data_IF_323263239014
#
_entry.id   IF_323263239014
#
_cell.length_a   1.000
_cell.length_b   1.000
_cell.length_c   1.000
_cell.angle_alpha   90.00
_cell.angle_beta   90.00
_cell.angle_gamma   90.00
#
_symmetry.space_group_name_H-M   'P 1'
#
loop_
_entity.id
_entity.type
_entity.pdbx_description
1 polymer ?
#
# COMPACT_ATOMS: atom_id res chain seq x y z
N UNK A 1 -3.17 -3.04 -21.71
CA UNK A 1 -2.44 -3.85 -21.42
C UNK A 1 -4.03 -4.83 -20.93
N UNK A 2 -3.24 -6.04 -20.71
CA UNK A 2 -4.22 -7.46 -21.03
C UNK A 2 -4.77 -7.34 -19.41
N UNK A 3 -6.14 -8.24 -19.30
CA UNK A 3 -6.89 -8.08 -17.96
C UNK A 3 -5.87 -9.24 -17.15
N UNK A 4 -5.56 -10.05 -17.67
CA UNK A 4 -4.82 -11.08 -16.80
C UNK A 4 -3.38 -10.92 -16.48
N UNK A 5 -2.67 -10.19 -17.20
CA UNK A 5 -1.90 -9.68 -17.09
C UNK A 5 -1.93 -8.00 -15.65
N UNK A 6 -2.62 -7.73 -15.48
CA UNK A 6 -3.09 -7.26 -14.99
C UNK A 6 -3.51 -7.61 -13.23
N UNK A 7 -4.14 -8.77 -13.26
CA UNK A 7 -4.99 -9.42 -12.28
C UNK A 7 -3.70 -10.23 -11.72
N UNK A 8 -2.65 -10.53 -12.61
CA UNK A 8 -1.43 -10.88 -12.18
C UNK A 8 -0.06 -9.72 -11.25
N UNK A 9 -0.08 -8.55 -11.71
CA UNK A 9 0.21 -7.45 -11.19
C UNK A 9 0.19 -6.89 -10.09
N UNK A 10 -1.05 -7.06 -9.61
CA UNK A 10 -2.36 -6.37 -8.34
C UNK A 10 -1.00 -7.28 -7.19
N UNK A 11 -1.08 -8.44 -7.40
CA UNK A 11 -0.75 -8.86 -5.84
C UNK A 11 1.42 -8.72 -5.79
N UNK A 12 1.45 -8.36 -6.95
CA UNK A 12 2.88 -8.14 -6.42
C UNK A 12 3.31 -6.62 -5.87
N UNK A 13 2.13 -5.64 -6.25
CA UNK A 13 1.95 -4.54 -6.35
C UNK A 13 1.44 -4.37 -4.46
N UNK A 14 0.71 -4.83 -4.69
CA UNK A 14 0.03 -5.18 -2.92
C UNK A 14 1.52 -5.27 -1.96
N UNK A 15 2.07 -6.43 -2.11
CA UNK A 15 3.30 -6.92 -1.74
C UNK A 15 4.77 -5.90 -1.68
N UNK A 16 4.59 -5.22 -2.59
CA UNK A 16 5.71 -4.07 -2.61
C UNK A 16 4.65 -2.95 -1.39
N UNK A 17 3.67 -2.54 -1.54
CA UNK A 17 3.13 -1.59 -0.84
C UNK A 17 3.30 -2.16 0.91
N UNK A 18 2.66 -3.34 1.05
CA UNK A 18 2.98 -3.80 2.50
C UNK A 18 4.73 -3.71 3.01
N UNK A 19 5.28 -4.16 2.17
CA UNK A 19 6.70 -3.82 2.21
C UNK A 19 7.41 -2.19 2.92
N UNK A 20 6.83 -1.65 1.76
CA UNK A 20 6.99 -0.19 2.36
C UNK A 20 6.60 0.17 3.57
N UNK A 21 5.02 0.08 3.62
CA UNK A 21 4.20 0.08 4.74
C UNK A 21 5.43 -0.47 6.42
N UNK A 22 5.33 -1.69 6.01
CA UNK A 22 6.42 -2.24 7.20
C UNK A 22 7.44 -1.58 7.72
N UNK A 23 8.18 -1.02 6.30
CA UNK A 23 9.46 -0.38 6.57
C UNK A 23 9.32 0.95 7.63
N UNK A 24 7.82 1.82 7.00
CA UNK A 24 7.64 2.84 7.56
C UNK A 24 7.94 3.23 8.94
N UNK A 25 6.84 1.29 9.38
CA UNK A 25 6.38 1.55 10.53
C UNK A 25 8.11 0.69 12.00
N UNK A 26 8.56 -0.03 11.07
CA UNK A 26 9.74 -0.24 11.62
C UNK A 26 10.95 1.31 11.79
N UNK A 27 11.18 1.87 10.59
CA UNK A 27 11.37 3.74 11.36
C UNK A 27 11.18 4.16 12.33
N UNK A 28 9.83 4.14 12.37
CA UNK A 28 8.69 4.59 13.49
C UNK A 28 9.35 3.70 14.51
N UNK A 29 9.42 2.52 14.81
CA UNK A 29 9.67 2.40 15.94
C UNK A 29 11.18 2.22 16.53
N UNK A 30 12.00 2.31 15.56
CA UNK A 30 13.72 3.24 15.94
C UNK A 30 13.32 4.12 16.06
N UNK A 31 13.15 5.23 15.74
CA UNK A 31 12.65 6.59 15.87
C UNK A 31 12.42 6.79 17.61
N UNK A 32 11.38 5.94 17.85
CA UNK A 32 11.17 6.22 18.80
C UNK A 32 12.05 5.47 19.99
N UNK A 33 12.60 4.33 19.69
CA UNK A 33 13.50 3.50 20.46
C UNK A 33 15.21 4.43 20.67
N UNK A 34 15.43 5.46 20.02
CA UNK A 34 16.60 5.88 19.62
C UNK A 34 16.17 7.52 19.53
N UNK A 35 15.09 7.74 19.96
CA UNK A 35 14.78 9.22 20.26
C UNK A 35 15.98 10.06 20.04
N UNK A 36 15.99 10.80 18.94
CA UNK A 36 17.38 11.91 18.91
C UNK A 36 16.93 12.85 19.46
N UNK A 37 18.17 13.80 19.93
CA UNK A 37 17.94 14.81 20.32
C UNK A 37 17.54 16.29 19.61
N UNK A 38 16.61 15.74 19.14
CA UNK A 38 16.32 17.30 18.23
C UNK A 38 14.80 17.64 18.93
N UNK A 39 15.17 18.88 17.89
CA UNK A 39 14.07 20.13 18.40
C UNK A 39 12.23 18.72 18.60
N UNK A 40 11.43 19.30 19.02
CA UNK A 40 9.76 18.76 19.41
C UNK A 40 9.34 18.57 18.43
N UNK A 41 9.54 20.14 17.29
CA UNK A 41 8.73 20.40 16.88
C UNK A 41 9.27 19.55 15.43
N UNK A 42 10.39 19.22 15.08
CA UNK A 42 11.17 18.77 14.08
C UNK A 42 10.65 17.02 14.15
N UNK A 43 10.95 16.42 15.32
CA UNK A 43 10.19 14.97 15.59
C UNK A 43 8.64 14.97 15.05
N UNK A 44 7.63 16.11 15.73
CA UNK A 44 6.55 16.21 15.10
C UNK A 44 6.81 15.97 13.91
N UNK A 45 6.90 16.71 12.78
CA UNK A 45 7.18 16.78 11.39
C UNK A 45 7.40 15.77 11.19
N UNK A 46 8.89 15.17 11.68
CA UNK A 46 9.12 13.79 10.42
C UNK A 46 7.62 12.85 11.22
N UNK A 47 7.22 12.58 12.22
CA UNK A 47 6.03 11.80 12.55
C UNK A 47 5.07 11.86 11.77
N UNK A 48 4.56 13.12 11.43
CA UNK A 48 3.19 13.41 11.00
C UNK A 48 3.74 12.69 9.40
N UNK A 49 4.81 13.00 8.55
CA UNK A 49 5.03 12.66 7.27
C UNK A 49 5.07 11.36 7.58
N UNK A 50 5.26 10.67 8.32
CA UNK A 50 5.26 8.72 8.33
C UNK A 50 4.20 8.68 8.61
N UNK A 51 2.97 9.56 9.11
CA UNK A 51 1.68 8.88 9.37
C UNK A 51 1.19 8.82 8.09
N UNK A 52 1.21 10.31 7.56
CA UNK A 52 0.80 10.37 6.01
C UNK A 52 1.06 9.39 4.95
N UNK A 53 2.36 8.82 4.69
CA UNK A 53 3.02 7.71 4.15
C UNK A 53 2.54 6.76 4.43
N UNK A 54 2.50 5.96 5.76
CA UNK A 54 0.99 4.81 6.00
C UNK A 54 0.06 5.26 5.81
N UNK A 55 -0.80 6.16 5.90
CA UNK A 55 -2.73 5.95 5.17
C UNK A 55 -2.32 6.20 4.24
N UNK A 56 -1.18 6.71 2.87
CA UNK A 56 -1.55 6.78 1.91
C UNK A 56 -1.08 5.04 1.40
N UNK A 57 0.07 4.97 1.86
CA UNK A 57 -0.39 3.10 1.41
C UNK A 57 -0.94 2.57 1.66
N UNK A 58 -1.68 2.88 2.68
CA UNK A 58 -3.15 1.94 3.12
C UNK A 58 -4.29 2.30 2.00
N UNK A 59 -4.20 3.51 1.66
CA UNK A 59 -5.16 3.91 0.47
C UNK A 59 -4.77 3.28 -0.73
N UNK A 60 -4.06 2.90 -0.89
CA UNK A 60 -3.23 2.51 -2.30
C UNK A 60 -3.51 1.00 -2.29
N UNK A 61 -3.36 0.24 -1.31
CA UNK A 61 -3.80 -1.08 -0.91
C UNK A 61 -5.09 -1.28 -1.05
N UNK A 62 -5.79 -0.40 -0.66
CA UNK A 62 -7.15 -0.30 -0.90
C UNK A 62 -7.98 -0.50 -2.47
N UNK A 63 -7.48 0.76 -2.78
CA UNK A 63 -7.32 0.53 -4.37
C UNK A 63 -7.16 0.14 -5.20
N UNK A 64 -6.04 -1.16 -4.83
CA UNK A 64 -5.51 -1.93 -5.69
C UNK A 64 -6.39 -3.34 -5.55
N UNK A 65 -7.26 -3.56 -4.19
CA UNK A 65 -8.14 -4.30 -3.82
C UNK A 65 -8.89 -4.34 -4.89
N UNK A 66 -9.84 -3.30 -4.68
CA UNK A 66 -10.57 -2.85 -5.36
C UNK A 66 -11.04 -3.05 -6.74
N UNK A 67 -9.57 -2.46 -7.09
CA UNK A 67 -9.63 -3.07 -8.76
C UNK A 67 -9.35 -4.60 -9.00
N UNK A 68 -8.32 -4.93 -8.60
CA UNK A 68 -8.70 -6.60 -8.09
C UNK A 68 -9.83 -7.50 -8.63
N UNK A 69 -11.08 -6.64 -7.83
CA UNK A 69 -12.37 -7.56 -7.11
C UNK A 69 -13.15 -7.05 -8.84
N UNK A 70 -13.08 -5.58 -9.14
CA UNK A 70 -13.69 -4.94 -10.10
C UNK A 70 -12.82 -6.18 -11.90
N UNK A 71 -11.81 -6.48 -11.59
CA UNK A 71 -11.02 -7.21 -12.75
C UNK A 71 -11.79 -8.65 -12.80
N UNK A 72 -12.05 -9.16 -11.63
CA UNK A 72 -12.28 -10.56 -11.46
C UNK A 72 -13.86 -10.59 -11.96
N UNK A 73 -14.51 -9.72 -11.55
CA UNK A 73 -16.10 -10.02 -11.91
C UNK A 73 -16.24 -9.67 -13.59
N UNK A 74 -15.10 -8.79 -13.79
CA UNK A 74 -14.98 -8.87 -15.34
C UNK A 74 -14.76 -9.80 -16.15
N UNK A 75 -13.66 -10.54 -15.68
CA UNK A 75 -13.35 -11.84 -16.24
C UNK A 75 -14.18 -13.41 -15.86
N UNK A 76 -15.11 -13.17 -14.83
CA UNK A 76 -16.20 -14.05 -14.84
C UNK A 76 -17.11 -13.61 -15.85
N UNK A 77 -17.72 -12.57 -15.90
CA UNK A 77 -18.64 -11.57 -16.56
C UNK A 77 -18.29 -12.40 -18.10
N UNK A 78 -16.93 -12.39 -18.45
CA UNK A 78 -16.36 -12.85 -19.60
C UNK A 78 -16.51 -13.89 -20.38
N UNK A 79 -16.21 -14.86 -19.18
CA UNK A 79 -15.80 -15.96 -19.47
C UNK A 79 -17.88 -17.09 -19.47
N UNK A 80 -18.47 -16.15 -18.75
CA UNK A 80 -20.18 -16.45 -18.83
C UNK A 80 -20.64 -15.99 -20.05
N UNK A 81 -20.18 -15.74 -20.46
CA UNK A 81 -20.72 -14.87 -21.80
C UNK A 81 -20.41 -16.04 -23.28
N UNK A 82 -18.84 -16.37 -23.26
CA UNK A 82 -18.27 -17.43 -24.26
C UNK A 82 -18.44 -18.48 -24.03
N UNK A 83 -19.59 -19.20 -23.13
CA UNK A 83 -19.61 -20.31 -23.00
C UNK A 83 -21.55 -20.39 -23.33
#
# INVERSE_FOLDING_TARGET
MDLFTRLERIPLEISQVEREKNQCQERLGLFWEHMPALDEGVVAEIMHQLEDRIRSLENRKRSLLEEQQALLVRAVTLAARGD
#
